data_IF_248920867359
#
_entry.id   IF_248920867359
#
_cell.length_a   1.000
_cell.length_b   1.000
_cell.length_c   1.000
_cell.angle_alpha   90.00
_cell.angle_beta   90.00
_cell.angle_gamma   90.00
#
_symmetry.space_group_name_H-M   'P 1'
#
loop_
_entity.id
_entity.type
_entity.pdbx_description
1 polymer ?
#
# COMPACT_ATOMS: atom_id res chain seq x y z
N UNK A 1 0.32 -11.98 16.32
CA UNK A 1 0.96 -10.65 15.22
C UNK A 1 -0.04 -11.49 13.95
N UNK A 2 -0.64 -10.15 12.91
CA UNK A 2 -1.53 -10.67 12.20
C UNK A 2 -0.43 -10.69 11.06
N UNK A 3 -0.89 -11.98 10.39
CA UNK A 3 0.06 -11.54 8.73
C UNK A 3 -0.98 -11.96 7.70
N UNK A 4 -0.72 -10.71 6.68
CA UNK A 4 -1.53 -10.83 4.93
C UNK A 4 -0.55 -11.63 4.33
N UNK A 5 -0.97 -12.06 3.55
CA UNK A 5 -0.24 -12.52 2.39
C UNK A 5 -0.23 -11.50 1.23
N UNK A 6 0.69 -11.13 0.50
CA UNK A 6 0.63 -9.83 -0.27
C UNK A 6 -0.19 -9.83 -1.28
N UNK A 7 -0.17 -10.66 -1.47
CA UNK A 7 -1.34 -11.00 -3.28
C UNK A 7 -2.85 -10.38 -2.06
N UNK A 8 -2.75 -10.60 -1.08
CA UNK A 8 -4.40 -10.16 0.09
C UNK A 8 -4.54 -8.86 -0.17
N UNK A 9 -3.29 -7.78 -0.44
CA UNK A 9 -2.97 -6.63 -0.06
C UNK A 9 -3.36 -5.62 -1.49
N UNK A 10 -4.29 -4.57 -1.51
CA UNK A 10 -4.56 -3.98 -1.90
C UNK A 10 -3.17 -2.64 -1.85
N UNK A 11 -2.72 -2.38 -3.16
CA UNK A 11 -1.62 -1.09 -3.03
C UNK A 11 -2.06 0.11 -4.11
N UNK A 12 -2.19 1.21 -3.45
CA UNK A 12 -2.09 2.57 -3.89
C UNK A 12 -1.35 3.65 -3.82
N UNK A 13 -1.14 4.36 -4.61
CA UNK A 13 -0.05 5.48 -4.73
C UNK A 13 -0.77 6.48 -3.86
N UNK A 14 -0.07 6.93 -2.63
CA UNK A 14 0.14 8.16 -1.76
C UNK A 14 0.22 9.12 -2.66
N UNK A 15 -0.17 9.80 -4.00
CA UNK A 15 -0.04 10.73 -4.95
C UNK A 15 -1.23 11.34 -5.19
N UNK A 16 -1.75 12.60 -5.11
CA UNK A 16 -3.03 13.23 -5.45
C UNK A 16 -1.92 14.82 -6.39
N UNK A 17 -2.47 14.64 -7.78
CA UNK A 17 -2.14 15.54 -8.93
C UNK A 17 -0.92 15.90 -9.15
N UNK A 18 -0.12 14.84 -8.97
CA UNK A 18 1.40 14.80 -9.19
C UNK A 18 2.36 14.57 -7.84
N UNK A 19 1.66 14.96 -6.48
CA UNK A 19 1.89 15.53 -5.41
C UNK A 19 2.31 14.31 -4.38
N UNK A 20 3.48 14.17 -3.60
CA UNK A 20 2.97 13.12 -2.68
C UNK A 20 2.48 13.63 -2.04
N UNK A 21 1.49 12.34 -0.58
CA UNK A 21 1.03 13.08 0.40
C UNK A 21 1.90 12.87 1.71
N UNK A 22 2.06 14.05 2.43
CA UNK A 22 3.26 14.54 3.31
C UNK A 22 2.54 13.78 5.05
N UNK A 23 3.47 13.66 5.63
CA UNK A 23 3.32 13.28 6.81
C UNK A 23 2.72 14.18 7.95
N UNK A 24 2.36 15.70 7.27
CA UNK A 24 2.37 16.69 8.34
C UNK A 24 0.66 17.16 7.56
N UNK A 25 0.23 16.45 6.36
CA UNK A 25 -1.02 16.75 6.10
C UNK A 25 -2.42 16.32 7.01
N UNK A 26 -3.18 17.42 6.70
CA UNK A 26 -4.08 16.93 7.73
C UNK A 26 -4.75 15.33 7.45
N UNK A 27 -5.07 14.89 6.39
CA UNK A 27 -5.59 13.92 5.94
C UNK A 27 -4.68 12.67 6.55
N UNK A 28 -3.34 12.55 6.49
CA UNK A 28 -2.59 11.86 6.93
C UNK A 28 -1.92 11.32 8.25
N UNK A 29 -3.14 13.20 9.02
CA UNK A 29 -3.16 13.23 10.62
C UNK A 29 -4.37 12.15 11.04
N UNK A 30 -5.15 12.25 10.09
CA UNK A 30 -6.63 11.88 10.03
C UNK A 30 -6.68 9.95 10.05
N UNK A 31 -5.61 9.43 9.17
CA UNK A 31 -5.77 8.05 8.89
C UNK A 31 -4.68 7.99 10.26
N UNK A 32 -3.94 8.60 10.48
CA UNK A 32 -3.47 8.11 11.99
C UNK A 32 -4.39 7.98 12.97
N UNK A 33 -5.36 8.84 13.15
CA UNK A 33 -6.66 8.96 14.03
C UNK A 33 -7.80 7.54 13.46
N UNK A 34 -7.30 7.08 12.39
CA UNK A 34 -8.48 5.93 11.88
C UNK A 34 -9.90 6.12 11.54
N UNK A 35 -9.44 7.39 10.98
CA UNK A 35 -10.38 8.47 9.89
C UNK A 35 -9.94 8.53 9.21
N UNK A 36 -10.61 7.98 7.68
CA UNK A 36 -10.14 7.68 6.37
C UNK A 36 -10.99 9.26 5.91
N UNK A 37 -10.56 9.95 5.63
CA UNK A 37 -10.56 11.63 4.80
C UNK A 37 -11.28 11.13 3.22
N UNK A 38 -11.76 12.10 2.58
CA UNK A 38 -12.72 11.79 1.36
C UNK A 38 -11.55 11.84 0.46
N UNK A 39 -10.34 12.53 0.90
CA UNK A 39 -9.17 12.59 -0.53
C UNK A 39 -8.41 11.53 -0.49
N UNK A 40 -8.66 10.88 0.67
CA UNK A 40 -8.02 9.37 0.81
C UNK A 40 -8.66 8.42 0.52
N UNK A 41 -9.99 8.60 0.19
CA UNK A 41 -10.75 7.73 0.00
C UNK A 41 -10.75 7.55 -1.83
N UNK A 42 -10.85 8.91 -2.35
CA UNK A 42 -10.38 9.30 -3.46
C UNK A 42 -9.05 8.55 -4.52
N UNK A 43 -8.13 8.51 -3.23
CA UNK A 43 -7.05 8.01 -4.22
C UNK A 43 -7.23 6.36 -3.76
N UNK A 44 -8.17 5.55 -3.01
CA UNK A 44 -8.32 3.93 -3.05
C UNK A 44 -9.47 3.83 -3.78
N UNK A 45 -9.60 3.94 -5.09
CA UNK A 45 -10.53 3.66 -6.08
C UNK A 45 -9.91 2.11 -6.60
N UNK A 46 -10.70 0.95 -6.99
CA UNK A 46 -10.15 0.02 -8.14
C UNK A 46 -9.48 0.41 -9.52
N UNK A 47 -9.76 1.41 -9.96
CA UNK A 47 -9.04 1.39 -11.35
C UNK A 47 -7.68 2.72 -11.13
N UNK A 48 -7.40 2.83 -9.86
CA UNK A 48 -6.21 3.63 -9.18
C UNK A 48 -5.42 2.43 -8.37
N UNK A 49 -5.59 0.94 -8.54
CA UNK A 49 -4.62 0.01 -7.83
C UNK A 49 -3.96 -0.08 -8.95
N UNK A 50 -2.50 -0.40 -8.15
CA UNK A 50 -1.34 -0.57 -8.65
C UNK A 50 -1.08 -1.94 -9.16
N UNK A 51 -1.08 -2.37 -10.25
CA UNK A 51 -0.55 -3.60 -10.94
C UNK A 51 0.63 -4.16 -10.54
N UNK A 52 0.77 -5.23 -9.62
CA UNK A 52 1.35 -6.14 -9.28
C UNK A 52 2.66 -6.34 -10.34
N UNK A 53 2.79 -6.32 -11.34
CA UNK A 53 3.66 -6.23 -12.77
C UNK A 53 4.03 -5.36 -13.27
N UNK A 54 3.46 -3.68 -12.68
CA UNK A 54 4.22 -2.76 -13.18
C UNK A 54 5.38 -2.80 -12.68
N UNK A 55 6.44 -2.25 -13.05
CA UNK A 55 7.74 -1.67 -13.22
C UNK A 55 7.54 -0.03 -12.36
N UNK A 56 8.81 -0.11 -11.42
CA UNK A 56 8.54 1.62 -11.28
C UNK A 56 8.99 2.34 -12.34
N UNK A 57 9.10 2.16 -12.56
CA UNK A 57 9.77 3.22 -14.29
C UNK A 57 8.29 3.22 -15.24
N UNK A 58 6.87 3.02 -14.81
CA UNK A 58 6.39 3.05 -15.61
C UNK A 58 5.27 4.71 -15.20
N UNK A 59 5.42 4.73 -16.53
CA UNK A 59 4.99 6.46 -16.78
C UNK A 59 3.49 6.50 -16.67
N UNK A 60 2.51 5.66 -16.30
CA UNK A 60 1.34 5.58 -15.82
C UNK A 60 1.04 5.68 -14.41
N UNK A 61 1.74 5.56 -13.55
CA UNK A 61 2.05 5.34 -12.60
C UNK A 61 2.86 6.18 -11.90
N UNK A 62 4.18 6.63 -12.20
CA UNK A 62 4.63 7.47 -11.76
C UNK A 62 4.70 8.84 -12.12
N UNK A 63 4.10 8.77 -13.74
CA UNK A 63 4.22 9.73 -14.72
C UNK A 63 5.55 9.90 -15.00
N UNK A 64 5.52 10.44 -16.28
CA UNK A 64 6.23 10.89 -17.31
C UNK A 64 7.68 11.35 -16.43
N UNK A 65 8.94 10.69 -16.81
CA UNK A 65 10.50 11.20 -16.50
C UNK A 65 10.13 10.78 -14.43
N UNK A 66 9.81 10.06 -14.22
CA UNK A 66 9.31 9.70 -13.08
C UNK A 66 11.26 9.38 -12.57
N UNK A 67 12.01 9.89 -11.69
CA UNK A 67 13.06 9.58 -11.06
C UNK A 67 13.00 9.48 -9.39
N UNK A 68 13.41 8.46 -9.52
CA UNK A 68 13.10 7.99 -7.86
C UNK A 68 14.19 8.98 -7.09
N UNK A 69 13.40 10.14 -6.22
CA UNK A 69 14.29 10.65 -5.38
C UNK A 69 14.93 9.82 -4.31
N UNK A 70 15.75 10.56 -3.08
CA UNK A 70 16.30 10.44 -2.43
C UNK A 70 15.58 10.17 -1.02
N UNK A 71 13.50 10.41 -1.59
CA UNK A 71 12.53 10.18 -0.86
C UNK A 71 12.02 8.92 -1.10
N UNK A 72 11.25 8.15 -0.24
CA UNK A 72 10.14 6.87 -0.65
C UNK A 72 9.48 6.91 -1.56
N UNK A 73 8.74 6.05 -2.25
CA UNK A 73 7.61 6.09 -2.62
C UNK A 73 6.68 5.39 -1.48
N UNK A 74 6.16 6.52 -1.80
CA UNK A 74 4.71 6.08 -0.58
C UNK A 74 3.36 5.23 -1.60
N UNK A 75 3.25 4.45 -0.70
CA UNK A 75 1.70 3.72 -0.32
C UNK A 75 0.75 3.68 0.26
N UNK A 76 -0.56 3.91 -0.07
CA UNK A 76 -1.72 3.14 0.56
C UNK A 76 -1.92 2.18 0.46
N UNK A 77 -1.97 0.88 1.40
CA UNK A 77 -2.25 -0.28 1.91
C UNK A 77 -3.79 -0.46 2.28
N UNK A 78 -4.38 -0.80 1.57
CA UNK A 78 -6.14 -1.41 2.05
C UNK A 78 -5.83 -3.15 2.67
N UNK A 79 -5.98 -3.16 3.76
CA UNK A 79 -6.24 -4.31 4.45
C UNK A 79 -7.28 -5.19 4.28
N UNK A 80 -7.65 -6.09 3.87
CA UNK A 80 -8.46 -7.24 3.57
C UNK A 80 -9.64 -6.92 4.54
N UNK A 81 -10.70 -6.82 4.97
CA UNK A 81 -11.62 -7.54 5.53
C UNK A 81 -11.51 -8.74 6.22
N UNK A 82 -10.56 -8.82 7.68
CA UNK A 82 -10.69 -9.84 8.05
C UNK A 82 -12.33 -9.94 9.08
N UNK A 83 -12.60 -11.41 8.12
CA UNK A 83 -14.09 -12.14 8.91
C UNK A 83 -13.87 -12.08 10.50
N UNK A 84 -14.55 -11.76 10.95
CA UNK A 84 -14.59 -11.78 12.70
C UNK A 84 -14.11 -13.07 13.10
N UNK A 85 -14.38 -14.23 12.07
CA UNK A 85 -14.14 -15.49 12.70
C UNK A 85 -13.37 -16.48 12.40
N UNK A 86 -11.89 -14.97 11.43
CA UNK A 86 -10.79 -15.89 11.08
C UNK A 86 -9.60 -15.81 12.34
N UNK A 87 -9.97 -15.25 13.42
CA UNK A 87 -9.31 -15.33 14.45
C UNK A 87 -8.67 -17.22 14.99
N UNK A 88 -9.08 -17.70 14.65
CA UNK A 88 -8.70 -19.49 14.47
C UNK A 88 -7.84 -19.80 13.77
N UNK A 89 -6.87 -19.14 13.10
CA UNK A 89 -5.52 -19.75 12.12
C UNK A 89 -4.32 -19.71 13.21
N UNK A 90 -4.08 -21.83 13.08
CA UNK A 90 -3.53 -22.10 13.69
C UNK A 90 -1.89 -21.51 14.01
N UNK A 91 -1.39 -21.59 15.20
CA UNK A 91 0.26 -21.69 15.34
C UNK A 91 0.79 -23.10 14.88
N UNK A 92 1.45 -22.85 13.94
CA UNK A 92 2.63 -23.85 13.27
C UNK A 92 2.83 -23.85 12.30
N UNK A 93 4.24 -23.17 11.63
CA UNK A 93 5.41 -23.55 12.57
C UNK A 93 6.95 -22.92 11.57
N UNK A 94 7.71 -22.52 12.52
CA UNK A 94 8.83 -22.43 11.71
C UNK A 94 9.40 -22.88 10.60
N UNK A 95 9.34 -21.99 8.72
CA UNK A 95 10.17 -22.70 7.79
C UNK A 95 10.76 -21.08 7.46
N UNK A 96 11.89 -20.84 7.79
CA UNK A 96 13.51 -19.87 7.49
C UNK A 96 12.57 -19.89 5.78
N UNK A 97 12.72 -18.38 5.32
CA UNK A 97 12.27 -17.86 4.93
C UNK A 97 13.96 -17.75 3.84
N UNK A 98 14.09 -18.60 3.20
CA UNK A 98 15.47 -19.24 1.44
C UNK A 98 15.34 -18.07 1.07
N UNK A 99 15.58 -16.82 1.41
CA UNK A 99 16.42 -16.31 -0.10
C UNK A 99 17.50 -17.08 -0.81
N UNK A 100 16.75 -17.88 -1.71
CA UNK A 100 17.78 -18.55 -2.93
C UNK A 100 18.70 -17.00 -3.53
N UNK A 101 19.53 -17.07 -3.80
CA UNK A 101 20.21 -15.64 -4.49
C UNK A 101 20.02 -16.07 -6.17
N UNK A 102 19.96 -15.18 -6.83
CA UNK A 102 20.39 -15.54 -8.25
C UNK A 102 21.31 -16.21 -8.92
#
# INVERSE_FOLDING_TARGET
MIRFDADLLKLYLARDGGTWLNSNDGDIKALKKREVPDRVKNLMHEELLLDETAKLNDDAYFGKNFRPGDRDIHVLVELPEIPKDVLHYKRSGSAECDFLPL
#
